data_IF_525120613717
#
_entry.id   IF_525120613717
#
_cell.length_a   1.000
_cell.length_b   1.000
_cell.length_c   1.000
_cell.angle_alpha   90.00
_cell.angle_beta   90.00
_cell.angle_gamma   90.00
#
_symmetry.space_group_name_H-M   'P 1'
#
loop_
_entity.id
_entity.type
_entity.pdbx_description
1 polymer ?
#
# COMPACT_ATOMS: atom_id res chain seq x y z
N UNK A 1 28.11 9.42 -11.42
CA UNK A 1 27.99 9.58 -10.02
C UNK A 1 28.38 8.46 -8.94
N UNK A 2 28.38 9.37 -8.23
CA UNK A 2 29.58 8.01 -6.45
C UNK A 2 28.17 7.18 -5.89
N UNK A 3 28.03 6.34 -6.51
CA UNK A 3 26.64 5.57 -5.66
C UNK A 3 27.40 4.65 -4.83
N UNK A 4 28.57 4.45 -4.61
CA UNK A 4 28.67 4.30 -2.61
C UNK A 4 28.13 5.56 -1.96
N UNK A 5 28.98 6.24 -1.96
CA UNK A 5 28.25 7.74 -1.94
C UNK A 5 27.11 7.92 -1.32
N UNK A 6 25.73 7.84 -2.61
CA UNK A 6 24.72 8.25 -1.93
C UNK A 6 24.19 6.93 -1.29
N UNK A 7 24.92 5.50 -1.54
CA UNK A 7 24.47 4.69 -0.09
C UNK A 7 24.82 4.82 1.13
N UNK A 8 26.06 5.50 1.36
CA UNK A 8 26.87 6.03 2.46
C UNK A 8 25.43 6.72 3.24
N UNK A 9 24.94 8.15 2.15
CA UNK A 9 24.12 9.18 2.30
C UNK A 9 23.02 8.62 3.11
N UNK A 10 22.33 7.55 2.27
CA UNK A 10 20.73 7.44 2.35
C UNK A 10 20.70 6.11 3.90
N UNK A 11 22.23 5.50 4.18
CA UNK A 11 22.16 4.84 5.40
C UNK A 11 22.68 5.84 6.26
N UNK A 12 23.11 6.72 6.61
CA UNK A 12 23.24 8.07 7.57
C UNK A 12 21.67 8.33 7.42
N UNK A 13 20.93 8.60 6.87
CA UNK A 13 19.59 9.73 7.41
C UNK A 13 18.65 8.41 7.59
N UNK A 14 18.87 6.90 7.07
CA UNK A 14 17.72 5.68 7.81
C UNK A 14 18.08 5.62 9.15
N UNK A 15 19.42 5.91 9.24
CA UNK A 15 19.67 6.00 11.16
C UNK A 15 19.15 6.95 11.76
N UNK A 16 18.95 8.19 11.13
CA UNK A 16 18.78 9.14 11.63
C UNK A 16 17.36 9.59 11.93
N UNK A 17 16.23 9.22 11.46
CA UNK A 17 15.53 8.68 11.05
C UNK A 17 14.54 7.85 11.82
N UNK A 18 15.18 6.72 12.45
CA UNK A 18 15.11 6.04 13.43
C UNK A 18 15.55 6.04 14.72
N UNK A 19 16.43 6.72 14.97
CA UNK A 19 16.68 7.35 16.38
C UNK A 19 16.69 8.52 16.77
N UNK A 20 16.29 9.28 15.53
CA UNK A 20 15.92 10.68 15.74
C UNK A 20 14.34 11.18 16.07
N UNK A 21 13.84 12.17 15.98
CA UNK A 21 12.78 13.09 16.66
C UNK A 21 11.37 12.24 16.04
N UNK A 22 11.58 11.69 15.01
CA UNK A 22 10.80 10.23 14.40
C UNK A 22 10.12 9.14 15.29
N UNK A 23 10.96 9.06 15.62
CA UNK A 23 10.85 7.95 17.16
C UNK A 23 9.91 7.87 17.96
N UNK A 24 8.84 8.81 18.09
CA UNK A 24 7.73 9.55 19.00
C UNK A 24 6.93 10.00 18.29
N UNK A 25 7.34 9.92 16.93
CA UNK A 25 5.96 9.97 15.74
C UNK A 25 5.28 9.00 15.52
N UNK A 26 4.03 9.45 15.16
CA UNK A 26 3.19 9.02 14.34
C UNK A 26 3.53 7.98 12.60
N UNK A 27 4.56 7.95 12.68
CA UNK A 27 5.28 7.75 11.05
C UNK A 27 5.70 6.52 11.11
N UNK A 28 6.01 5.79 9.97
CA UNK A 28 6.65 4.32 9.82
C UNK A 28 7.94 4.96 8.73
N UNK A 29 8.71 4.45 8.84
CA UNK A 29 10.00 4.45 7.49
C UNK A 29 10.52 3.55 6.87
N UNK A 30 10.33 3.28 5.84
CA UNK A 30 10.65 2.35 4.73
C UNK A 30 11.53 2.56 4.00
N UNK A 31 12.43 1.37 4.24
CA UNK A 31 13.91 1.51 3.02
C UNK A 31 13.10 0.56 1.90
N UNK A 32 13.24 1.50 0.42
CA UNK A 32 13.40 1.21 -0.80
C UNK A 32 14.52 0.75 -1.04
N UNK A 33 14.10 -0.14 -2.80
CA UNK A 33 15.95 -0.17 -3.31
C UNK A 33 16.80 1.21 -3.07
N UNK A 34 16.68 2.52 -3.70
CA UNK A 34 17.08 3.19 -3.75
C UNK A 34 16.61 4.58 -3.09
N UNK A 35 15.61 4.76 -2.28
CA UNK A 35 15.27 5.49 -2.06
C UNK A 35 15.00 5.02 -0.36
N UNK A 36 14.22 6.17 0.23
CA UNK A 36 13.71 6.10 2.15
C UNK A 36 12.17 6.58 1.93
N UNK A 37 11.33 5.90 2.52
CA UNK A 37 9.67 6.78 2.67
C UNK A 37 9.42 6.32 4.14
N UNK A 38 8.81 7.83 4.18
CA UNK A 38 8.19 8.13 5.29
C UNK A 38 6.55 8.21 5.29
N UNK A 39 5.67 7.00 5.87
CA UNK A 39 4.38 7.90 5.94
C UNK A 39 4.03 7.80 7.17
N UNK A 40 2.53 8.51 7.31
CA UNK A 40 1.83 7.94 8.68
C UNK A 40 1.66 6.85 8.98
N UNK A 41 1.65 6.54 10.07
CA UNK A 41 1.04 4.93 10.55
C UNK A 41 -0.14 4.83 10.46
N UNK A 42 -0.92 3.69 9.82
CA UNK A 42 -1.58 3.08 9.29
C UNK A 42 -2.46 3.84 8.32
N UNK A 43 -1.75 4.69 7.65
CA UNK A 43 -2.07 5.02 6.50
C UNK A 43 -1.43 4.10 5.32
N UNK A 44 -1.88 3.16 4.64
CA UNK A 44 -1.96 1.78 3.83
C UNK A 44 -2.85 1.66 2.08
N UNK A 45 -1.63 0.79 1.27
CA UNK A 45 -3.17 0.99 -0.32
C UNK A 45 -3.86 0.81 0.45
N UNK A 46 -4.17 -0.26 0.90
CA UNK A 46 -5.59 -1.42 1.09
C UNK A 46 -6.78 0.05 2.34
N UNK A 47 -6.25 0.49 3.52
CA UNK A 47 -7.31 1.47 4.12
C UNK A 47 -6.92 2.53 2.97
N UNK A 48 -6.87 3.35 1.74
CA UNK A 48 -6.85 4.36 1.11
C UNK A 48 -8.14 2.95 0.17
N UNK A 49 -8.03 2.07 -0.67
CA UNK A 49 -8.78 1.16 -1.52
C UNK A 49 -10.05 1.23 -0.94
N UNK A 50 -10.18 0.66 0.51
CA UNK A 50 -11.33 0.97 0.94
C UNK A 50 -12.24 2.16 0.99
N UNK A 51 -11.60 3.49 1.31
CA UNK A 51 -12.12 4.40 0.92
C UNK A 51 -13.02 4.82 -0.31
N UNK A 52 -11.99 4.55 -1.18
CA UNK A 52 -11.93 4.72 -2.22
C UNK A 52 -13.64 3.64 -3.01
N UNK A 53 -13.61 2.77 -2.57
CA UNK A 53 -14.83 1.41 -2.97
C UNK A 53 -16.11 1.84 -2.21
N UNK A 54 -15.54 2.34 -0.76
CA UNK A 54 -16.69 2.85 -0.16
C UNK A 54 -17.69 4.42 -0.63
N UNK A 55 -16.38 4.73 -1.23
CA UNK A 55 -17.08 6.22 -1.76
C UNK A 55 -17.96 6.49 -3.26
N UNK A 56 -17.16 5.22 -3.84
CA UNK A 56 -17.71 4.55 -5.15
C UNK A 56 -19.18 3.95 -4.87
N UNK A 57 -19.62 2.95 -4.19
CA UNK A 57 -20.47 2.53 -3.71
C UNK A 57 -21.49 3.42 -3.32
N UNK A 58 -21.23 4.18 -2.11
CA UNK A 58 -21.82 5.45 -1.26
C UNK A 58 -22.42 6.79 -2.45
N UNK A 59 -21.70 6.61 -2.91
CA UNK A 59 -22.10 8.15 -4.04
C UNK A 59 -22.64 7.99 -5.06
N UNK A 60 -23.28 7.04 -5.12
CA UNK A 60 -24.85 6.85 -6.29
C UNK A 60 -23.83 6.69 -7.32
N UNK A 61 -22.56 6.34 -7.98
CA UNK A 61 -21.95 6.62 -9.43
C UNK A 61 -22.68 4.87 -9.88
N UNK A 62 -23.43 5.46 -10.80
CA UNK A 62 -24.58 4.74 -11.28
C UNK A 62 -24.06 3.54 -12.29
N UNK A 63 -23.42 3.07 -11.03
CA UNK A 63 -22.86 1.29 -10.83
C UNK A 63 -24.46 0.36 -10.90
N UNK A 64 -25.42 0.14 -11.88
CA UNK A 64 -25.78 -0.66 -11.61
C UNK A 64 -25.95 -2.03 -11.79
N UNK A 65 -24.61 -2.17 -12.24
CA UNK A 65 -24.07 -3.56 -12.35
C UNK A 65 -22.81 -3.88 -11.56
N UNK A 66 -22.72 -4.82 -10.62
CA UNK A 66 -21.72 -5.32 -9.30
C UNK A 66 -20.17 -5.10 -10.40
N UNK A 67 -19.39 -4.81 -9.91
CA UNK A 67 -18.18 -5.28 -10.24
C UNK A 67 -17.60 -6.57 -10.13
N UNK A 68 -17.04 -7.23 -11.13
CA UNK A 68 -17.02 -7.97 -11.50
C UNK A 68 -15.49 -8.73 -11.94
N UNK A 69 -14.80 -7.67 -12.32
CA UNK A 69 -13.31 -7.77 -12.39
C UNK A 69 -12.46 -7.08 -11.63
N UNK A 70 -11.27 -7.05 -11.31
CA UNK A 70 -10.09 -6.04 -10.69
C UNK A 70 -8.92 -6.47 -10.94
N UNK A 71 -8.19 -5.35 -10.89
CA UNK A 71 -6.86 -5.78 -11.47
C UNK A 71 -6.04 -5.10 -10.67
N UNK A 72 -5.14 -5.55 -9.49
CA UNK A 72 -3.90 -4.84 -8.86
C UNK A 72 -2.84 -5.26 -9.30
N UNK A 73 -2.24 -4.34 -9.77
CA UNK A 73 -0.43 -4.29 -9.89
C UNK A 73 0.29 -3.48 -9.05
N UNK A 74 0.94 -4.15 -8.43
CA UNK A 74 2.32 -3.56 -7.52
C UNK A 74 3.78 -3.49 -7.75
N UNK A 75 4.22 -3.26 -6.98
CA UNK A 75 5.71 -3.34 -7.43
C UNK A 75 6.83 -3.45 -6.51
N UNK A 76 6.26 -3.58 -5.06
CA UNK A 76 7.04 -3.52 -3.59
C UNK A 76 6.27 -4.47 -2.94
N UNK A 77 6.22 -5.34 -2.82
CA UNK A 77 5.33 -7.12 -2.38
C UNK A 77 5.30 -6.26 -1.08
N UNK A 78 6.32 -5.98 -0.11
CA UNK A 78 6.39 -5.51 1.13
C UNK A 78 5.01 -4.48 1.53
N UNK A 79 4.89 -3.73 0.64
CA UNK A 79 3.82 -2.60 1.05
C UNK A 79 2.67 -2.93 0.34
N UNK A 80 2.60 -3.51 -0.86
CA UNK A 80 1.42 -3.90 -1.84
C UNK A 80 1.14 -4.88 -1.33
N UNK A 81 1.47 -5.71 -0.12
CA UNK A 81 0.63 -7.06 0.36
C UNK A 81 -0.33 -6.50 0.88
N UNK A 82 -0.95 -5.34 1.54
CA UNK A 82 -2.50 -5.35 2.46
C UNK A 82 -3.50 -5.02 1.61
N UNK A 83 -3.04 -4.27 0.15
CA UNK A 83 -3.72 -4.37 -1.12
C UNK A 83 -4.17 -5.86 -1.77
N UNK A 84 -3.48 -6.51 -1.91
CA UNK A 84 -3.24 -8.30 -2.20
C UNK A 84 -3.99 -8.74 -1.71
N UNK A 85 -4.12 -8.74 -0.57
CA UNK A 85 -4.79 -9.45 0.92
C UNK A 85 -5.76 -8.84 0.47
N UNK A 86 -6.49 -7.49 0.71
CA UNK A 86 -7.96 -7.05 0.40
C UNK A 86 -8.68 -7.53 -0.41
N UNK A 87 -8.24 -8.06 -1.89
CA UNK A 87 -9.17 -8.63 -3.46
C UNK A 87 -8.56 -9.71 -3.08
N UNK A 88 -8.40 -10.88 -2.38
CA UNK A 88 -8.02 -12.52 -1.46
C UNK A 88 -10.10 -12.40 -1.29
N UNK A 89 -10.18 -13.74 -2.13
CA UNK A 89 -11.62 -13.85 -1.37
C UNK A 89 -11.98 -14.38 -0.25
N UNK A 90 -12.42 -13.81 0.66
CA UNK A 90 -12.65 -14.80 1.71
C UNK A 90 -13.89 -16.15 1.74
N UNK A 91 -13.32 -17.00 1.71
CA UNK A 91 -14.19 -18.51 1.27
C UNK A 91 -15.63 -18.68 1.66
N UNK A 92 -15.80 -17.79 2.53
CA UNK A 92 -17.14 -17.84 3.45
C UNK A 92 -18.45 -16.83 2.95
N UNK A 93 -18.28 -16.54 1.98
CA UNK A 93 -19.47 -15.66 1.41
C UNK A 93 -20.18 -15.79 0.22
N UNK A 94 -21.28 -16.72 0.38
CA UNK A 94 -21.83 -16.38 -1.28
C UNK A 94 -22.69 -15.51 -2.00
N UNK A 95 -21.55 -14.69 -2.38
CA UNK A 95 -21.64 -13.63 -3.51
C UNK A 95 -21.26 -14.01 -4.85
N UNK A 96 -21.38 -13.79 -6.03
CA UNK A 96 -20.63 -13.35 -7.37
C UNK A 96 -19.50 -13.69 -7.18
N UNK A 97 -18.26 -14.76 -7.21
CA UNK A 97 -16.99 -14.74 -7.42
C UNK A 97 -16.72 -13.62 -8.13
N UNK A 98 -15.83 -12.68 -7.46
CA UNK A 98 -15.08 -11.62 -8.40
C UNK A 98 -14.16 -12.26 -9.22
N UNK A 99 -13.73 -12.10 -9.96
CA UNK A 99 -12.07 -12.15 -10.59
C UNK A 99 -11.15 -11.34 -10.34
N UNK A 100 -9.90 -11.46 -9.65
CA UNK A 100 -9.66 -10.86 -9.14
C UNK A 100 -7.78 -10.98 -9.54
N UNK A 101 -7.05 -10.43 -10.49
CA UNK A 101 -5.97 -10.78 -11.05
C UNK A 101 -5.24 -9.87 -10.10
N UNK A 102 -4.25 -10.27 -9.31
CA UNK A 102 -3.13 -10.17 -8.39
C UNK A 102 -1.28 -10.07 -9.52
N UNK A 103 -0.96 -8.82 -9.71
CA UNK A 103 0.37 -8.62 -10.60
C UNK A 103 1.47 -8.14 -9.61
N UNK A 104 2.12 -8.66 -8.63
CA UNK A 104 3.35 -8.11 -7.58
C UNK A 104 4.71 -8.05 -8.25
#
# INVERSE_FOLDING_TARGET
MDAEFGRAQAKDMLQHLWAGPTSNASVDIVQGRYYIEVHSVGVTKGSAMERILGEIVLQNMSITTPIDYVLCIGNFLGKDEDIYTFFKPELTKKTKKVTSTVVA
#
